data_IF_357961149976
#
_entry.id   IF_357961149976
#
_cell.length_a   1.000
_cell.length_b   1.000
_cell.length_c   1.000
_cell.angle_alpha   90.00
_cell.angle_beta   90.00
_cell.angle_gamma   90.00
#
_symmetry.space_group_name_H-M   'P 1'
#
loop_
_entity.id
_entity.type
_entity.pdbx_description
1 polymer ?
#
# COMPACT_ATOMS: atom_id res chain seq x y z
N UNK A 1 -10.05 9.88 5.88
CA UNK A 1 -9.51 8.55 5.46
C UNK A 1 -8.41 7.47 6.46
N UNK A 2 -8.80 6.74 6.83
CA UNK A 2 -7.94 5.63 7.64
C UNK A 2 -8.08 4.17 7.22
N UNK A 3 -6.34 3.84 6.78
CA UNK A 3 -6.25 2.31 6.05
C UNK A 3 -5.88 1.65 7.31
N UNK A 4 -6.18 0.72 7.77
CA UNK A 4 -5.50 -0.72 8.58
C UNK A 4 -5.16 -1.61 7.84
N UNK A 5 -4.15 -2.51 8.18
CA UNK A 5 -3.42 -3.72 7.73
C UNK A 5 -2.63 -4.64 8.55
N UNK A 6 -3.01 -5.99 8.27
CA UNK A 6 -2.58 -6.84 9.36
C UNK A 6 -1.86 -7.78 8.66
N UNK A 7 -1.02 -8.57 8.70
CA UNK A 7 -0.53 -9.53 8.57
C UNK A 7 1.24 -10.11 9.56
N UNK A 8 1.28 -11.42 9.16
CA UNK A 8 2.78 -11.91 9.97
C UNK A 8 3.48 -11.10 9.82
N UNK A 9 4.00 -10.40 8.28
CA UNK A 9 5.23 -9.91 8.59
C UNK A 9 5.09 -8.76 7.27
N UNK A 10 5.85 -7.75 6.86
CA UNK A 10 5.71 -6.90 6.08
C UNK A 10 7.22 -6.05 5.77
N UNK A 11 7.31 -6.77 4.26
CA UNK A 11 8.51 -6.31 3.52
C UNK A 11 8.71 -4.86 3.85
N UNK A 12 10.05 -4.54 3.52
CA UNK A 12 10.35 -3.25 3.58
C UNK A 12 9.82 -2.19 2.66
N UNK A 13 9.37 -0.98 2.66
CA UNK A 13 8.34 -0.14 2.39
C UNK A 13 6.58 -0.85 2.29
N UNK A 14 6.66 -2.02 2.14
CA UNK A 14 5.05 -2.77 1.87
C UNK A 14 3.89 -1.68 2.03
N UNK A 15 3.83 -1.22 3.92
CA UNK A 15 2.70 -1.01 3.92
C UNK A 15 2.54 0.36 3.32
N UNK A 16 3.61 1.16 3.06
CA UNK A 16 3.35 2.73 2.65
C UNK A 16 3.39 2.71 0.93
N UNK A 17 3.49 1.75 0.25
CA UNK A 17 3.64 1.24 -1.12
C UNK A 17 1.80 0.76 -1.61
N UNK A 18 1.37 -0.03 -0.47
CA UNK A 18 0.04 -0.25 -0.45
C UNK A 18 -0.91 1.12 -0.33
N UNK A 19 -0.85 1.70 0.70
CA UNK A 19 -1.22 3.24 1.00
C UNK A 19 -1.31 4.15 0.06
N UNK A 20 -0.12 4.06 -0.69
CA UNK A 20 0.48 5.02 -1.94
C UNK A 20 -0.41 4.76 -2.79
N UNK A 21 -0.58 3.29 -3.11
CA UNK A 21 -1.47 2.90 -4.41
C UNK A 21 -2.66 3.13 -4.47
N UNK A 22 -3.52 3.18 -3.14
CA UNK A 22 -5.10 3.10 -2.60
C UNK A 22 -5.06 4.98 -2.93
N UNK A 23 -4.36 5.72 -2.22
CA UNK A 23 -4.62 7.04 -2.05
C UNK A 23 -4.86 7.28 -4.01
N UNK A 24 -3.74 6.79 -5.16
CA UNK A 24 -3.55 7.19 -6.02
C UNK A 24 -4.97 6.53 -6.88
N UNK A 25 -5.53 5.50 -6.51
CA UNK A 25 -6.62 4.93 -7.15
C UNK A 25 -7.58 6.05 -6.38
N UNK A 26 -7.61 6.41 -5.21
CA UNK A 26 -8.78 7.44 -4.62
C UNK A 26 -8.75 8.51 -5.55
N UNK A 27 -7.54 9.40 -6.22
CA UNK A 27 -7.41 10.51 -7.43
C UNK A 27 -7.77 9.86 -8.82
N UNK A 28 -7.88 8.85 -8.62
CA UNK A 28 -8.24 8.38 -10.27
C UNK A 28 -6.87 8.20 -11.11
N UNK A 29 -5.50 8.28 -10.58
CA UNK A 29 -4.78 8.42 -11.13
C UNK A 29 -4.14 6.71 -11.65
N UNK A 30 -4.10 5.98 -11.01
CA UNK A 30 -4.33 4.45 -10.99
C UNK A 30 -5.34 3.93 -11.17
N UNK A 31 -5.58 2.94 -11.91
CA UNK A 31 -6.72 1.83 -12.43
C UNK A 31 -6.87 1.19 -10.98
N UNK A 32 -8.17 0.80 -11.09
CA UNK A 32 -8.89 0.08 -10.05
C UNK A 32 -8.23 -1.44 -9.25
N UNK A 33 -8.13 -1.86 -10.81
CA UNK A 33 -7.60 -3.26 -10.59
C UNK A 33 -5.88 -3.54 -10.18
N UNK A 34 -5.28 -2.38 -10.37
CA UNK A 34 -3.71 -1.72 -10.51
C UNK A 34 -3.08 -3.02 -9.06
N UNK A 35 -3.96 -2.98 -8.21
CA UNK A 35 -3.62 -3.43 -6.90
C UNK A 35 -3.50 -5.13 -7.15
N UNK A 36 -4.24 -5.56 -7.62
CA UNK A 36 -4.10 -7.23 -8.36
C UNK A 36 -2.96 -7.22 -9.19
N UNK A 37 -2.95 -6.20 -10.31
CA UNK A 37 -2.18 -6.40 -11.20
C UNK A 37 -0.46 -6.48 -10.55
N UNK A 38 -0.54 -5.56 -9.84
CA UNK A 38 0.83 -5.17 -8.75
C UNK A 38 1.29 -6.73 -7.97
N UNK A 39 0.93 -7.78 -8.19
CA UNK A 39 1.11 -9.13 -7.49
C UNK A 39 2.02 -9.79 -9.10
N UNK A 40 1.58 -9.54 -9.77
CA UNK A 40 2.47 -9.92 -11.14
C UNK A 40 3.95 -9.26 -11.23
N UNK A 41 5.42 -10.07 -11.82
CA UNK A 41 6.81 -9.50 -11.60
C UNK A 41 6.82 -8.58 -12.53
N UNK A 42 5.70 -8.11 -13.54
CA UNK A 42 6.11 -7.75 -14.48
C UNK A 42 5.26 -5.80 -13.98
N UNK A 43 4.59 -5.86 -13.07
CA UNK A 43 4.25 -4.48 -12.61
C UNK A 43 4.90 -3.64 -11.93
N UNK A 44 4.60 -2.15 -12.74
CA UNK A 44 5.62 -1.54 -12.88
C UNK A 44 5.01 0.44 -12.42
N UNK A 45 3.40 -0.07 -12.18
CA UNK A 45 3.05 1.52 -12.33
C UNK A 45 2.50 1.92 -10.48
N UNK A 46 2.70 1.10 -10.09
CA UNK A 46 2.44 1.42 -7.97
C UNK A 46 4.14 1.95 -7.34
N UNK A 47 4.61 2.59 -8.06
CA UNK A 47 6.05 3.08 -6.93
C UNK A 47 5.65 4.23 -6.28
N UNK A 48 4.85 4.96 -6.33
CA UNK A 48 4.66 5.73 -5.49
C UNK A 48 4.71 4.97 -4.07
N UNK A 49 5.52 5.42 -3.02
CA UNK A 49 5.29 5.37 -1.52
C UNK A 49 4.92 6.64 -0.52
N UNK A 50 4.00 6.28 -0.25
CA UNK A 50 3.24 7.11 0.79
C UNK A 50 4.20 7.94 2.05
N UNK A 51 4.26 8.89 2.60
CA UNK A 51 4.81 9.54 3.17
C UNK A 51 5.27 8.67 4.54
N UNK A 52 6.19 8.51 5.17
CA UNK A 52 5.92 7.82 6.65
C UNK A 52 5.61 8.69 7.79
N UNK A 53 5.67 9.46 8.33
CA UNK A 53 4.76 10.38 9.16
C UNK A 53 3.17 9.97 9.28
N UNK A 54 2.57 9.30 8.82
CA UNK A 54 1.35 9.40 8.65
C UNK A 54 1.17 7.25 8.93
N UNK A 55 2.17 6.42 9.18
CA UNK A 55 2.20 5.59 9.29
C UNK A 55 2.40 5.28 11.19
N UNK A 56 1.42 4.26 11.53
CA UNK A 56 1.85 4.10 12.97
C UNK A 56 1.63 2.38 12.91
N UNK A 57 2.21 1.66 14.21
CA UNK A 57 2.24 0.46 14.28
C UNK A 57 1.25 0.53 15.73
N UNK A 58 0.08 -0.22 15.43
CA UNK A 58 -1.43 -0.25 16.17
C UNK A 58 -1.61 -1.20 17.45
N UNK A 59 -1.04 -2.44 16.85
CA UNK A 59 -1.04 -3.49 17.56
C UNK A 59 -0.44 -4.40 17.48
N UNK A 60 -0.01 -5.36 18.21
CA UNK A 60 0.54 -7.22 18.01
C UNK A 60 -0.02 -7.88 18.53
N UNK A 61 -0.70 -8.95 17.70
CA UNK A 61 -1.43 -10.03 18.64
C UNK A 61 -0.43 -11.44 18.94
N UNK A 62 -0.83 -12.05 19.99
CA UNK A 62 -0.15 -12.86 21.01
C UNK A 62 -0.65 -13.89 21.10
#
# INVERSE_FOLDING_TARGET
MRIRVAADGFLRYMVRRIAGSLIEIGRGKLEGDALQRSLEPTFEEARWTAPAKGLILWDIAY
#
